data_IF_561067686518
#
_entry.id   IF_561067686518
#
_cell.length_a   1.000
_cell.length_b   1.000
_cell.length_c   1.000
_cell.angle_alpha   90.00
_cell.angle_beta   90.00
_cell.angle_gamma   90.00
#
_symmetry.space_group_name_H-M   'P 1'
#
loop_
_entity.id
_entity.type
_entity.pdbx_description
1 polymer ?
#
# COMPACT_ATOMS: atom_id res chain seq x y z
N UNK A 1 34.17 -3.75 -13.67
CA UNK A 1 34.45 -4.26 -12.71
C UNK A 1 33.61 -5.10 -12.32
N UNK A 2 33.53 -6.20 -11.67
CA UNK A 2 32.85 -7.32 -11.16
C UNK A 2 31.88 -6.75 -9.68
N UNK A 3 30.42 -6.62 -9.57
CA UNK A 3 30.10 -6.30 -8.49
C UNK A 3 30.53 -6.96 -7.46
N UNK A 4 30.86 -6.52 -6.21
CA UNK A 4 31.62 -6.99 -5.33
C UNK A 4 30.66 -8.44 -5.15
N UNK A 5 31.20 -9.40 -4.51
CA UNK A 5 30.77 -11.39 -4.08
C UNK A 5 30.20 -10.58 -2.78
N UNK A 6 29.88 -9.44 -2.38
CA UNK A 6 28.73 -9.66 -0.87
C UNK A 6 27.61 -10.18 -0.92
N UNK A 7 27.33 -10.92 -2.04
CA UNK A 7 26.17 -11.51 -2.46
C UNK A 7 26.60 -12.91 -1.71
N UNK A 8 27.50 -13.50 -1.13
CA UNK A 8 27.51 -14.84 -1.00
C UNK A 8 27.17 -15.45 0.52
N UNK A 9 26.49 -14.98 1.04
CA UNK A 9 26.75 -15.03 2.66
C UNK A 9 25.24 -14.74 3.60
N UNK A 10 24.26 -14.34 2.73
CA UNK A 10 23.32 -14.02 3.43
C UNK A 10 22.87 -12.95 4.34
N UNK A 11 23.83 -12.38 4.33
CA UNK A 11 23.93 -10.77 4.90
C UNK A 11 24.09 -9.77 3.93
N UNK A 12 24.37 -9.36 2.64
CA UNK A 12 23.88 -8.25 2.36
C UNK A 12 23.05 -8.60 1.16
N UNK A 13 22.06 -7.32 1.26
CA UNK A 13 21.31 -7.36 -0.14
C UNK A 13 21.90 -7.60 -1.35
N UNK A 14 22.27 -7.42 -2.39
CA UNK A 14 22.20 -7.71 -3.31
C UNK A 14 21.49 -6.00 -4.38
N UNK A 15 22.30 -5.10 -4.66
CA UNK A 15 21.40 -3.83 -5.08
C UNK A 15 22.09 -3.34 -6.09
N UNK A 16 21.15 -2.82 -6.88
CA UNK A 16 21.83 -2.71 -8.44
C UNK A 16 22.62 -1.10 -8.32
N UNK A 17 23.80 -1.36 -8.75
CA UNK A 17 24.67 0.00 -9.00
C UNK A 17 24.62 1.59 -9.67
N UNK A 18 23.39 0.72 -10.70
CA UNK A 18 22.30 2.27 -11.85
C UNK A 18 20.83 1.55 -12.26
N UNK A 19 20.08 2.34 -11.90
CA UNK A 19 18.69 2.56 -11.93
C UNK A 19 18.22 3.26 -12.48
N UNK A 20 17.09 2.94 -13.79
CA UNK A 20 16.76 4.29 -14.26
C UNK A 20 16.01 5.36 -13.39
N UNK A 21 16.39 6.75 -13.42
CA UNK A 21 15.88 7.34 -12.81
C UNK A 21 13.94 7.76 -12.86
N UNK A 22 13.50 8.39 -12.26
CA UNK A 22 11.71 8.89 -13.10
C UNK A 22 12.08 9.67 -13.98
N UNK A 23 13.23 10.53 -14.27
CA UNK A 23 13.30 11.21 -15.16
C UNK A 23 13.01 12.75 -14.83
N UNK A 24 11.99 13.36 -13.91
CA UNK A 24 11.57 14.51 -13.47
C UNK A 24 11.56 14.33 -11.64
N UNK A 25 12.22 15.55 -11.22
CA UNK A 25 11.71 15.71 -9.59
C UNK A 25 10.41 15.83 -9.76
N UNK A 26 9.82 15.05 -8.76
CA UNK A 26 8.28 15.53 -8.12
C UNK A 26 8.30 16.14 -6.81
N UNK A 27 7.31 16.67 -6.81
CA UNK A 27 6.74 16.74 -5.30
C UNK A 27 6.08 16.15 -4.60
N UNK A 28 5.40 16.43 -3.42
CA UNK A 28 4.65 15.57 -2.91
C UNK A 28 3.62 14.93 -3.90
N UNK A 29 2.79 16.15 -3.94
CA UNK A 29 1.43 15.68 -4.47
C UNK A 29 1.76 15.16 -5.58
N UNK A 30 2.72 15.27 -6.59
CA UNK A 30 2.60 14.82 -7.97
C UNK A 30 3.13 13.49 -7.52
N UNK A 31 4.11 13.28 -6.62
CA UNK A 31 3.83 11.62 -6.15
C UNK A 31 2.63 10.73 -5.80
N UNK A 32 2.12 11.45 -4.82
CA UNK A 32 0.88 10.97 -4.47
C UNK A 32 -0.17 11.08 -5.95
N UNK A 33 -0.46 11.80 -6.32
CA UNK A 33 -1.06 11.65 -7.67
C UNK A 33 -0.81 10.53 -8.75
N UNK A 34 0.70 10.27 -8.61
CA UNK A 34 1.05 9.56 -9.44
C UNK A 34 0.73 8.04 -9.03
N UNK A 35 0.81 7.40 -7.40
CA UNK A 35 0.47 6.40 -6.62
C UNK A 35 -1.21 6.07 -6.95
N UNK A 36 -2.27 7.21 -7.16
CA UNK A 36 -3.89 6.90 -7.06
C UNK A 36 -3.99 6.35 -8.53
N UNK A 37 -3.03 6.67 -9.53
CA UNK A 37 -3.32 6.53 -11.29
C UNK A 37 -2.60 5.51 -11.27
N UNK A 38 -1.70 5.15 -10.58
CA UNK A 38 -0.15 3.90 -10.84
C UNK A 38 -1.77 2.44 -10.34
N UNK A 39 -2.17 2.74 -8.80
CA UNK A 39 -3.01 1.95 -8.43
C UNK A 39 -3.84 1.69 -8.81
N UNK A 40 -4.93 2.48 -9.33
CA UNK A 40 -6.22 2.01 -10.20
C UNK A 40 -5.51 1.46 -11.75
N UNK A 41 -4.37 1.89 -12.56
CA UNK A 41 -4.22 1.20 -14.12
C UNK A 41 -4.14 -0.12 -13.64
N UNK A 42 -3.39 -0.24 -12.58
CA UNK A 42 -3.53 -2.30 -12.02
C UNK A 42 -4.33 -3.06 -11.64
N UNK A 43 -5.37 -2.32 -11.54
CA UNK A 43 -6.86 -2.78 -10.38
C UNK A 43 -6.73 -2.88 -9.24
N UNK A 44 -6.14 -2.24 -8.32
CA UNK A 44 -6.08 -2.05 -7.04
C UNK A 44 -7.72 -0.94 -6.95
N UNK A 45 -8.05 -0.19 -7.46
CA UNK A 45 -8.79 1.01 -6.87
C UNK A 45 -10.15 0.26 -7.60
N UNK A 46 -11.25 0.69 -6.60
CA UNK A 46 -12.62 0.27 -6.76
C UNK A 46 -13.41 1.50 -7.05
N UNK A 47 -13.28 1.96 -8.08
CA UNK A 47 -14.03 3.80 -8.55
C UNK A 47 -13.21 4.50 -7.70
N UNK A 48 -13.98 5.42 -6.90
CA UNK A 48 -14.10 6.64 -5.75
C UNK A 48 -13.34 5.96 -4.91
N UNK A 49 -14.15 4.98 -4.44
CA UNK A 49 -13.53 3.92 -3.34
C UNK A 49 -12.04 3.91 -2.72
N UNK A 50 -11.73 4.63 -1.59
CA UNK A 50 -10.85 4.24 -1.00
C UNK A 50 -9.80 5.28 -0.86
N UNK A 51 -8.76 5.03 -0.28
CA UNK A 51 -7.96 6.50 -0.06
C UNK A 51 -6.42 6.15 0.57
N UNK A 52 -5.60 7.30 0.14
CA UNK A 52 -4.52 7.31 0.43
C UNK A 52 -3.92 8.12 1.22
N UNK A 53 -3.75 8.46 2.74
CA UNK A 53 -2.66 9.57 3.64
C UNK A 53 -1.07 9.21 3.39
N UNK A 54 -0.54 10.27 3.29
CA UNK A 54 0.76 10.38 3.18
C UNK A 54 1.47 11.59 4.45
N UNK A 55 1.38 11.32 5.45
CA UNK A 55 2.46 11.92 6.77
C UNK A 55 3.83 11.90 6.13
N UNK A 56 4.24 13.71 6.12
CA UNK A 56 5.68 13.81 5.67
C UNK A 56 6.22 13.86 7.24
N UNK A 57 7.28 13.50 6.95
CA UNK A 57 8.41 13.79 7.82
C UNK A 57 8.42 15.01 8.59
N UNK A 58 8.42 15.02 10.16
CA UNK A 58 8.21 15.67 11.55
C UNK A 58 6.81 16.82 11.18
N UNK A 59 5.99 16.37 10.48
CA UNK A 59 4.57 16.61 10.63
C UNK A 59 3.70 15.80 10.93
N UNK A 60 2.03 16.84 11.34
CA UNK A 60 1.19 16.18 11.86
C UNK A 60 0.18 16.19 10.87
N UNK A 61 0.41 16.63 9.87
CA UNK A 61 -0.76 16.98 8.69
C UNK A 61 -0.49 16.21 7.70
N UNK A 62 -1.46 15.61 6.89
CA UNK A 62 -1.39 14.20 6.31
C UNK A 62 -2.10 14.87 4.31
N UNK A 63 -1.40 14.65 3.69
CA UNK A 63 -1.83 14.58 1.78
C UNK A 63 -3.00 13.33 1.74
N UNK A 64 -4.02 13.68 1.20
CA UNK A 64 -4.76 13.06 1.38
C UNK A 64 -5.40 13.66 -0.38
N UNK A 65 -6.41 12.21 -1.14
CA UNK A 65 -7.21 12.48 -1.69
C UNK A 65 -8.71 13.28 -1.51
N UNK A 66 -9.30 13.58 -2.90
CA UNK A 66 -10.35 14.38 -2.32
C UNK A 66 -11.42 13.09 -2.05
N UNK A 67 -12.46 13.63 -1.50
CA UNK A 67 -13.70 12.77 -1.80
C UNK A 67 -14.40 12.98 -2.81
N UNK A 68 -14.87 11.59 -3.58
CA UNK A 68 -15.47 11.60 -5.29
C UNK A 68 -14.75 11.81 -6.69
N UNK A 69 -14.09 11.87 -6.33
CA UNK A 69 -13.15 11.56 -7.51
C UNK A 69 -12.37 10.24 -7.47
N UNK A 70 -12.52 9.60 -9.13
CA UNK A 70 -11.74 9.04 -8.98
C UNK A 70 -10.60 8.35 -9.33
N UNK A 71 -9.67 7.70 -8.66
CA UNK A 71 -8.23 7.64 -8.30
C UNK A 71 -7.60 7.54 -10.24
N UNK A 72 -8.14 7.40 -10.96
CA UNK A 72 -7.80 7.57 -12.97
C UNK A 72 -7.40 9.08 -12.46
N UNK A 73 -8.43 10.03 -12.14
CA UNK A 73 -8.58 11.31 -12.52
C UNK A 73 -7.97 12.23 -11.95
N UNK A 74 -7.25 11.77 -11.23
CA UNK A 74 -6.49 12.84 -9.93
C UNK A 74 -5.31 13.26 -10.46
N UNK A 75 -5.41 14.62 -9.83
CA UNK A 75 -4.20 15.34 -10.26
C UNK A 75 -3.54 16.01 -9.30
N UNK A 76 -2.20 16.45 -9.16
CA UNK A 76 -1.39 16.90 -7.95
C UNK A 76 -2.02 17.64 -7.79
N UNK A 77 -2.85 18.82 -8.76
CA UNK A 77 -3.31 20.13 -7.75
C UNK A 77 -4.94 19.78 -7.24
N UNK A 78 -5.24 18.27 -7.02
CA UNK A 78 -6.54 17.81 -6.26
C UNK A 78 -6.13 17.63 -4.74
N UNK A 79 -5.08 17.12 -4.56
CA UNK A 79 -4.66 16.51 -3.16
C UNK A 79 -5.31 17.52 -2.00
N UNK A 80 -5.33 17.18 -1.09
CA UNK A 80 -5.78 17.95 -0.18
C UNK A 80 -4.91 17.87 0.59
N UNK A 81 -4.80 18.53 1.65
CA UNK A 81 -4.11 18.23 3.23
C UNK A 81 -5.34 18.70 4.33
N UNK A 82 -5.33 17.22 4.80
CA UNK A 82 -5.89 16.88 6.44
C UNK A 82 -4.69 17.32 7.71
N UNK A 83 -5.44 17.92 9.06
CA UNK A 83 -4.28 17.80 10.15
C UNK A 83 -5.17 16.59 10.87
N UNK A 84 -3.91 16.20 11.76
CA UNK A 84 -4.32 15.46 13.22
C UNK A 84 -5.90 14.71 13.28
N UNK A 85 -6.68 15.99 13.47
CA UNK A 85 -8.34 15.86 13.60
C UNK A 85 -9.15 15.68 12.64
N UNK A 86 -8.64 15.49 11.64
CA UNK A 86 -9.23 14.98 10.23
C UNK A 86 -9.59 16.09 9.68
N UNK A 87 -9.38 17.61 10.04
CA UNK A 87 -10.01 18.95 9.09
C UNK A 87 -9.21 19.17 8.17
N UNK A 88 -9.94 19.32 7.25
CA UNK A 88 -9.42 19.93 5.71
C UNK A 88 -8.61 21.28 5.99
N UNK A 89 -7.38 21.22 6.02
CA UNK A 89 -6.59 22.58 6.26
C UNK A 89 -6.02 23.21 5.00
N UNK A 90 -6.17 22.56 3.71
CA UNK A 90 -5.33 22.81 2.77
C UNK A 90 -6.18 22.19 1.19
N UNK A 91 -6.79 22.49 0.41
CA UNK A 91 -6.94 22.26 -1.00
C UNK A 91 -8.61 22.52 -1.05
N UNK A 92 -9.01 21.84 -2.27
CA UNK A 92 -10.27 22.57 -2.84
C UNK A 92 -11.74 21.51 -2.83
N UNK A 93 -11.44 20.81 -2.00
CA UNK A 93 -12.63 19.36 -2.13
C UNK A 93 -12.26 18.86 -0.49
N UNK A 94 -13.85 18.43 -0.29
CA UNK A 94 -14.16 17.46 0.84
C UNK A 94 -13.02 16.23 0.74
N UNK A 95 -13.02 15.44 1.66
CA UNK A 95 -12.56 14.29 2.27
C UNK A 95 -13.06 13.12 2.38
N UNK A 96 -13.14 12.01 2.55
CA UNK A 96 -13.67 10.98 3.09
C UNK A 96 -14.22 10.89 4.92
N UNK A 97 -15.25 11.01 5.43
CA UNK A 97 -15.77 11.24 6.48
C UNK A 97 -14.59 9.55 7.26
N UNK A 98 -14.26 8.20 6.50
CA UNK A 98 -13.34 7.36 7.00
C UNK A 98 -12.23 7.74 7.01
N UNK A 99 -11.92 8.89 6.98
CA UNK A 99 -10.35 9.19 7.19
C UNK A 99 -9.92 9.10 8.81
N UNK A 100 -10.45 8.98 9.56
CA UNK A 100 -10.19 8.68 10.93
C UNK A 100 -9.18 7.45 11.56
N UNK A 101 -9.73 6.01 10.55
CA UNK A 101 -8.51 5.22 10.40
C UNK A 101 -7.17 5.39 10.20
N UNK A 102 -6.67 6.70 9.15
CA UNK A 102 -5.62 7.01 8.94
C UNK A 102 -5.03 7.69 9.93
N UNK A 103 -5.98 8.63 10.42
CA UNK A 103 -5.39 9.68 11.64
C UNK A 103 -4.77 8.75 12.46
N UNK A 104 -5.84 7.81 13.23
CA UNK A 104 -5.67 7.53 14.35
C UNK A 104 -4.20 6.31 13.98
N UNK A 105 -3.95 5.85 12.54
CA UNK A 105 -2.84 4.82 12.45
C UNK A 105 -1.94 5.48 12.53
N UNK A 106 -1.63 6.34 11.54
CA UNK A 106 -0.58 7.50 12.18
C UNK A 106 -0.28 8.00 13.60
N UNK A 107 -1.23 8.22 14.14
CA UNK A 107 -1.08 8.66 15.61
C UNK A 107 -0.37 7.52 16.15
N UNK A 108 -0.24 6.22 16.23
CA UNK A 108 -0.17 5.11 17.04
C UNK A 108 0.80 4.50 15.99
N UNK A 109 1.47 4.84 15.12
CA UNK A 109 2.45 3.67 14.67
C UNK A 109 3.51 4.90 14.06
N UNK A 110 4.62 5.00 14.17
CA UNK A 110 5.26 5.66 13.61
C UNK A 110 6.19 5.34 11.92
N UNK A 111 6.16 4.14 12.01
CA UNK A 111 6.60 3.38 10.71
C UNK A 111 5.22 3.53 9.85
N UNK A 112 3.96 3.48 9.73
CA UNK A 112 2.92 3.78 9.21
C UNK A 112 2.98 5.33 8.56
N UNK A 113 3.59 5.65 8.09
CA UNK A 113 3.81 6.79 7.21
C UNK A 113 2.89 7.41 5.82
N UNK A 114 2.94 6.40 5.58
CA UNK A 114 1.79 6.16 4.16
C UNK A 114 0.63 5.19 4.56
N UNK A 115 -0.80 5.10 4.66
CA UNK A 115 -1.76 4.41 4.76
C UNK A 115 -2.20 4.51 3.71
N UNK A 116 -3.11 2.76 3.23
CA UNK A 116 -3.11 2.93 1.81
C UNK A 116 -4.59 1.92 2.30
N UNK A 117 -5.65 2.69 2.09
CA UNK A 117 -7.50 1.82 2.44
C UNK A 117 -7.69 1.73 0.63
N UNK A 118 -8.19 0.44 0.01
CA UNK A 118 -9.37 0.38 -0.76
C UNK A 118 -9.62 -1.35 -1.01
N UNK A 119 -10.58 -1.62 -2.42
CA UNK A 119 -11.22 -3.01 -2.02
C UNK A 119 -10.82 -3.44 -3.44
N UNK A 120 -9.38 -4.03 -3.10
CA UNK A 120 -8.83 -4.82 -4.65
C UNK A 120 -9.65 -6.26 -4.75
N UNK A 121 -10.21 -6.81 -5.78
CA UNK A 121 -11.09 -8.00 -6.06
C UNK A 121 -10.93 -8.71 -5.20
N UNK A 122 -9.38 -10.28 -5.79
CA UNK A 122 -9.44 -10.92 -4.89
C UNK A 122 -9.22 -10.92 -3.75
N UNK A 123 -8.25 -9.12 -2.91
CA UNK A 123 -8.60 -9.43 -1.26
C UNK A 123 -9.90 -9.49 -1.07
N UNK A 124 -10.72 -9.03 -1.79
CA UNK A 124 -12.32 -9.02 -1.08
C UNK A 124 -12.90 -10.12 -1.14
N UNK A 125 -12.52 -11.01 -1.85
CA UNK A 125 -13.00 -12.70 -2.06
C UNK A 125 -12.19 -13.08 -1.04
N UNK A 126 -11.07 -13.23 -0.61
CA UNK A 126 -10.29 -13.52 0.71
C UNK A 126 -11.09 -12.88 1.47
N UNK A 127 -11.47 -11.71 2.02
CA UNK A 127 -11.92 -10.90 3.09
C UNK A 127 -13.60 -11.08 3.42
N UNK A 128 -14.40 -11.75 2.22
CA UNK A 128 -15.65 -12.08 2.34
C UNK A 128 -15.51 -14.05 2.86
N UNK A 129 -14.48 -14.45 2.78
CA UNK A 129 -14.31 -16.02 3.29
C UNK A 129 -13.53 -15.71 4.77
N UNK A 130 -13.19 -14.67 5.22
CA UNK A 130 -12.51 -14.40 6.37
C UNK A 130 -11.31 -15.41 6.92
N UNK A 131 -10.04 -14.81 5.18
CA UNK A 131 -9.58 -15.35 5.54
C UNK A 131 -8.17 -14.43 4.57
N UNK A 132 -6.79 -14.88 5.36
CA UNK A 132 -5.66 -14.19 4.80
C UNK A 132 -5.21 -15.27 3.52
N UNK A 133 -4.38 -14.98 2.36
CA UNK A 133 -4.08 -15.32 1.60
C UNK A 133 -2.48 -16.33 2.06
N UNK A 134 -2.72 -17.78 1.44
CA UNK A 134 -1.81 -18.30 1.62
C UNK A 134 -0.49 -17.86 0.70
N UNK A 135 0.62 -17.78 1.39
CA UNK A 135 2.02 -17.15 0.66
C UNK A 135 2.50 -18.26 -0.07
N UNK A 136 1.80 -18.47 -1.60
CA UNK A 136 2.23 -19.42 -2.24
C UNK A 136 3.39 -19.43 -2.95
N UNK A 137 3.70 -18.02 -3.59
CA UNK A 137 4.61 -17.43 -4.53
C UNK A 137 5.42 -16.47 -3.70
N UNK A 138 7.13 -16.33 -4.24
CA UNK A 138 7.85 -15.71 -4.19
C UNK A 138 7.40 -14.27 -3.89
N UNK A 139 6.83 -13.77 -4.18
CA UNK A 139 6.11 -11.73 -3.92
C UNK A 139 5.21 -12.22 -2.71
N UNK A 140 4.63 -13.42 -1.83
CA UNK A 140 4.03 -13.69 -0.60
C UNK A 140 4.74 -13.31 0.04
N UNK A 141 6.27 -13.19 -0.18
CA UNK A 141 7.66 -13.19 1.02
C UNK A 141 7.01 -11.88 1.81
N UNK A 142 7.38 -10.77 0.70
CA UNK A 142 6.93 -9.47 1.06
C UNK A 142 5.77 -9.51 2.50
N UNK A 143 5.39 -10.14 2.63
CA UNK A 143 4.10 -10.20 3.83
C UNK A 143 4.04 -10.87 5.28
N UNK A 144 5.21 -11.62 4.98
CA UNK A 144 5.60 -12.82 6.12
C UNK A 144 5.40 -12.19 7.35
N UNK A 145 4.94 -12.90 8.16
CA UNK A 145 4.47 -11.87 9.95
C UNK A 145 3.97 -10.91 10.01
N UNK A 146 3.41 -10.32 8.36
CA UNK A 146 3.34 -8.91 8.27
C UNK A 146 1.59 -8.61 8.14
N UNK A 147 1.12 -9.72 8.45
CA UNK A 147 -0.35 -9.79 7.98
C UNK A 147 -1.54 -9.55 9.19
N UNK A 148 -2.41 -9.03 9.08
CA UNK A 148 -3.65 -9.02 10.17
C UNK A 148 -4.83 -9.26 9.36
N UNK A 149 -5.68 -10.18 10.07
CA UNK A 149 -7.34 -10.49 10.04
C UNK A 149 -7.72 -9.89 11.07
N UNK A 150 -8.49 -9.19 10.23
CA UNK A 150 -9.43 -8.19 10.68
C UNK A 150 -11.18 -9.15 11.02
N UNK A 151 -11.38 -9.85 11.72
CA UNK A 151 -12.58 -10.97 10.86
C UNK A 151 -13.81 -10.80 11.48
N UNK A 152 -14.37 -9.75 11.57
CA UNK A 152 -15.89 -8.78 11.97
C UNK A 152 -15.80 -7.59 11.24
N UNK A 153 -17.23 -7.68 10.50
CA UNK A 153 -17.45 -6.82 10.02
C UNK A 153 -18.14 -5.61 10.66
N UNK A 154 -17.59 -4.41 11.25
CA UNK A 154 -18.34 -3.75 12.21
C UNK A 154 -18.99 -2.46 11.73
N UNK A 155 -18.96 -2.36 10.27
CA UNK A 155 -19.49 -1.47 9.44
C UNK A 155 -18.75 0.05 9.45
N UNK A 156 -19.39 0.86 9.06
CA UNK A 156 -18.55 2.20 8.96
C UNK A 156 -17.50 2.85 10.02
N UNK A 157 -16.27 3.03 9.69
CA UNK A 157 -15.36 3.46 10.78
C UNK A 157 -15.44 5.05 10.83
N UNK A 158 -16.38 5.42 11.23
CA UNK A 158 -16.97 6.80 10.75
C UNK A 158 -16.22 7.80 12.01
N UNK A 159 -15.88 7.36 13.05
CA UNK A 159 -15.45 7.95 14.53
C UNK A 159 -14.02 7.77 14.92
N UNK A 160 -13.41 8.72 15.57
CA UNK A 160 -12.34 8.18 16.37
C UNK A 160 -12.11 6.86 17.27
N UNK A 161 -13.25 6.78 18.08
CA UNK A 161 -13.46 5.71 18.80
C UNK A 161 -13.07 4.21 18.30
N UNK A 162 -13.83 4.29 16.89
CA UNK A 162 -13.79 3.56 15.88
C UNK A 162 -12.65 2.44 15.76
N UNK A 163 -12.20 3.80 14.74
CA UNK A 163 -10.90 4.10 14.51
C UNK A 163 -8.90 3.62 15.04
N UNK A 164 -9.94 3.76 16.51
CA UNK A 164 -8.91 3.10 17.58
C UNK A 164 -8.73 1.67 18.24
N UNK A 165 -9.95 1.47 18.02
CA UNK A 165 -10.61 -0.05 18.17
C UNK A 165 -10.11 -1.00 17.19
N UNK A 166 -10.13 -0.62 15.94
CA UNK A 166 -9.71 -1.11 14.64
C UNK A 166 -7.94 -1.01 14.52
N UNK A 167 -7.10 0.29 14.96
CA UNK A 167 -5.81 0.23 15.10
C UNK A 167 -5.31 -0.87 16.15
N UNK A 168 -5.87 -0.88 17.14
CA UNK A 168 -5.96 -1.72 18.30
C UNK A 168 -5.70 -3.37 17.72
N UNK A 169 -7.09 -3.11 16.98
CA UNK A 169 -6.49 -4.80 16.19
C UNK A 169 -5.34 -5.07 15.51
N UNK A 170 -5.37 -4.20 14.54
CA UNK A 170 -4.26 -3.89 13.54
C UNK A 170 -2.66 -4.32 14.17
N UNK A 171 -2.97 -3.83 14.69
CA UNK A 171 -1.36 -3.52 15.75
C UNK A 171 -0.11 -3.19 15.05
N UNK A 172 0.49 -4.08 14.47
CA UNK A 172 2.25 -3.91 13.82
C UNK A 172 2.05 -4.26 12.35
N UNK A 173 0.71 -4.85 12.26
CA UNK A 173 0.85 -5.42 10.77
C UNK A 173 0.87 -4.48 9.85
N UNK A 174 1.42 -4.73 8.72
CA UNK A 174 1.48 -3.70 7.48
C UNK A 174 0.55 -3.62 6.50
N UNK A 175 -0.14 -5.14 6.54
CA UNK A 175 -1.00 -5.46 5.58
C UNK A 175 -2.75 -5.65 6.81
N UNK A 176 -3.53 -5.30 6.26
CA UNK A 176 -4.60 -5.62 6.90
C UNK A 176 -5.88 -6.10 6.41
N UNK A 177 -6.09 -7.62 6.26
CA UNK A 177 -7.51 -7.96 5.31
C UNK A 177 -8.56 -7.30 6.22
N UNK A 178 -9.53 -6.49 5.63
CA UNK A 178 -11.03 -6.39 6.43
C UNK A 178 -12.01 -7.24 6.13
N UNK A 179 -12.41 -8.13 7.12
CA UNK A 179 -13.63 -8.88 6.99
C UNK A 179 -14.83 -8.56 6.16
N UNK A 180 -15.36 -8.80 4.71
CA UNK A 180 -16.53 -8.20 4.28
C UNK A 180 -16.35 -6.67 3.84
N UNK A 181 -14.99 -6.31 3.87
CA UNK A 181 -14.59 -5.26 3.26
C UNK A 181 -14.05 -4.64 2.36
N UNK A 182 -12.38 -4.65 2.88
CA UNK A 182 -11.51 -4.56 1.74
C UNK A 182 -9.84 -4.89 2.54
N UNK A 183 -8.79 -4.07 2.49
CA UNK A 183 -7.60 -3.48 2.39
C UNK A 183 -7.34 -2.65 3.46
N UNK A 184 -6.40 -3.13 4.40
CA UNK A 184 -4.82 -1.66 4.76
C UNK A 184 -3.76 -1.98 4.78
N UNK A 185 -2.63 -1.27 3.74
CA UNK A 185 -1.96 -1.44 3.52
C UNK A 185 -1.08 -0.02 4.44
N UNK A 186 -0.02 -0.44 4.82
CA UNK A 186 0.92 0.45 5.71
C UNK A 186 2.18 0.54 4.60
N UNK A 187 3.36 1.45 4.74
CA UNK A 187 4.80 1.57 4.90
C UNK A 187 5.07 2.56 5.04
N UNK A 188 6.75 2.79 5.41
CA UNK A 188 7.30 3.82 6.06
C UNK A 188 7.41 4.72 5.10
N UNK A 189 7.51 4.61 3.89
CA UNK A 189 7.17 5.91 2.74
C UNK A 189 6.38 5.26 1.52
N UNK A 190 6.23 6.21 0.70
CA UNK A 190 5.43 5.93 -0.59
C UNK A 190 5.61 4.89 -1.58
N UNK A 191 6.88 4.50 -2.26
CA UNK A 191 7.47 3.84 -2.53
C UNK A 191 7.26 2.40 -2.04
N UNK A 192 7.33 2.13 -0.62
CA UNK A 192 7.20 0.89 0.37
C UNK A 192 5.59 0.19 -0.02
N UNK A 193 4.99 0.96 0.07
CA UNK A 193 3.10 1.44 0.67
C UNK A 193 2.61 0.94 -0.31
N UNK A 194 3.03 1.36 -1.43
CA UNK A 194 2.42 1.18 -3.37
C UNK A 194 2.89 0.03 -3.79
N UNK A 195 3.82 -0.22 -3.26
CA UNK A 195 4.59 -1.66 -3.67
C UNK A 195 3.80 -2.83 -3.07
N UNK A 196 3.96 -2.57 -1.60
CA UNK A 196 2.82 -3.27 -0.87
C UNK A 196 1.48 -3.00 -1.59
N UNK A 197 1.04 -2.21 -1.66
CA UNK A 197 -0.62 -2.28 -2.75
C UNK A 197 -0.41 -3.07 -4.09
N UNK A 198 0.21 -2.42 -4.17
CA UNK A 198 0.77 -3.64 -6.08
C UNK A 198 0.45 -4.94 -5.92
N UNK A 199 1.49 -5.08 -4.90
CA UNK A 199 1.80 -7.22 -4.69
C UNK A 199 0.51 -7.37 -4.13
N UNK A 200 -0.55 -7.25 -2.87
CA UNK A 200 -1.30 -8.01 -2.25
C UNK A 200 -2.37 -8.37 -3.05
N UNK A 201 -2.88 -7.80 -4.20
CA UNK A 201 -3.80 -8.08 -5.20
C UNK A 201 -3.37 -9.67 -5.78
N UNK A 202 -1.94 -9.38 -5.94
CA UNK A 202 -1.40 -10.27 -7.23
C UNK A 202 -1.38 -11.69 -5.91
N UNK A 203 -0.95 -11.60 -4.87
CA UNK A 203 -0.69 -12.83 -3.76
C UNK A 203 -1.84 -13.00 -3.69
N UNK A 204 -3.07 -11.95 -3.20
CA UNK A 204 -4.44 -12.69 -2.99
C UNK A 204 -5.37 -13.49 -4.22
N UNK A 205 -4.84 -13.56 -5.35
CA UNK A 205 -5.47 -13.84 -6.81
C UNK A 205 -4.29 -15.24 -6.78
N UNK A 206 -3.44 -15.45 -6.72
CA UNK A 206 -2.54 -16.54 -6.89
C UNK A 206 -3.42 -17.38 -5.86
N UNK A 207 -3.27 -17.25 -3.98
CA UNK A 207 -3.72 -18.25 -3.32
C UNK A 207 -5.02 -18.61 -3.42
N UNK A 208 -5.96 -17.54 -4.03
CA UNK A 208 -7.45 -18.02 -4.86
C UNK A 208 -7.40 -19.22 -5.45
N UNK A 209 -6.44 -19.20 -6.33
CA UNK A 209 -6.49 -19.66 -7.87
C UNK A 209 -5.96 -21.42 -7.53
N UNK A 210 -5.22 -21.20 -6.55
CA UNK A 210 -4.47 -22.58 -5.70
C UNK A 210 -5.53 -23.28 -5.00
N UNK A 211 -6.26 -22.47 -4.08
CA UNK A 211 -7.40 -22.93 -3.75
C UNK A 211 -8.34 -23.39 -3.96
N UNK A 212 -8.83 -23.47 -5.35
CA UNK A 212 -9.39 -23.59 -6.25
C UNK A 212 -9.39 -24.54 -6.96
N UNK A 213 -8.19 -25.26 -6.88
CA UNK A 213 -7.57 -26.61 -7.57
C UNK A 213 -8.15 -27.92 -6.59
N UNK A 214 -7.81 -27.40 -5.04
CA UNK A 214 -8.31 -28.25 -4.16
C UNK A 214 -7.09 -29.12 -3.87
N UNK A 215 -5.92 -28.29 -4.11
CA UNK A 215 -4.67 -29.38 -3.79
C UNK A 215 -3.50 -28.58 -2.99
N UNK A 216 -2.97 -29.36 -2.68
CA UNK A 216 -1.45 -28.45 -1.46
C UNK A 216 -0.75 -28.03 -2.47
N UNK A 217 -0.41 -26.99 -1.88
CA UNK A 217 0.48 -25.90 -2.96
C UNK A 217 1.79 -26.65 -2.79
N UNK A 218 2.94 -26.20 -3.16
CA UNK A 218 4.19 -26.72 -3.23
C UNK A 218 4.92 -25.93 -1.74
N UNK A 219 5.35 -26.18 -0.54
CA UNK A 219 5.62 -25.84 0.74
C UNK A 219 6.97 -24.35 0.53
N UNK A 220 6.73 -23.13 0.60
CA UNK A 220 8.06 -22.29 0.59
C UNK A 220 9.25 -22.68 2.17
N UNK A 221 10.14 -22.09 1.94
CA UNK A 221 10.66 -22.25 2.96
C UNK A 221 11.02 -21.28 3.76
N UNK A 222 10.62 -21.35 5.06
CA UNK A 222 10.62 -19.98 5.92
C UNK A 222 11.68 -18.68 5.64
N UNK A 223 13.59 -19.48 5.73
CA UNK A 223 14.54 -19.04 5.49
C UNK A 223 14.85 -18.68 4.61
N UNK A 224 13.95 -19.16 3.58
CA UNK A 224 14.46 -18.49 2.28
C UNK A 224 13.41 -16.94 1.57
N UNK A 225 11.83 -17.58 2.39
CA UNK A 225 11.16 -16.41 2.70
C UNK A 225 11.60 -15.03 3.14
N UNK A 226 11.84 -14.81 4.58
CA UNK A 226 12.70 -13.91 5.19
C UNK A 226 13.38 -13.22 4.52
N UNK A 227 14.85 -14.32 3.69
CA UNK A 227 15.44 -13.52 3.44
C UNK A 227 14.88 -12.34 1.63
N UNK A 228 14.22 -13.20 1.30
CA UNK A 228 13.51 -12.78 0.05
C UNK A 228 12.47 -11.58 0.48
N UNK A 229 11.77 -11.11 1.50
CA UNK A 229 11.24 -10.08 2.31
C UNK A 229 11.70 -8.98 2.42
N UNK A 230 13.15 -9.44 2.97
CA UNK A 230 14.49 -8.03 3.09
C UNK A 230 14.89 -7.58 1.95
N UNK A 231 14.91 -8.65 0.86
CA UNK A 231 15.51 -7.81 -0.61
C UNK A 231 14.30 -7.22 -1.69
N UNK A 232 12.74 -7.65 -1.23
CA UNK A 232 11.48 -6.87 -1.72
C UNK A 232 11.58 -5.37 -1.22
N UNK A 233 12.05 -5.34 0.15
CA UNK A 233 11.45 -4.10 0.74
C UNK A 233 12.37 -2.78 1.10
N UNK A 234 14.03 -3.18 0.59
CA UNK A 234 15.24 -2.81 0.55
C UNK A 234 15.47 -2.76 -0.69
N UNK A 235 15.25 -3.72 -1.79
CA UNK A 235 15.97 -3.09 -2.91
C UNK A 235 15.10 -2.71 -4.16
N UNK A 236 13.62 -3.60 -3.96
CA UNK A 236 12.94 -3.87 -5.40
C UNK A 236 11.79 -2.74 -4.94
N UNK A 237 11.26 -2.10 -3.41
CA UNK A 237 10.18 -0.80 -3.49
C UNK A 237 10.55 0.20 -4.15
N UNK A 238 12.05 0.80 -3.96
CA UNK A 238 12.13 1.86 -4.96
C UNK A 238 12.37 1.54 -6.43
N UNK A 239 13.33 0.54 -6.61
CA UNK A 239 13.03 0.41 -8.17
C UNK A 239 11.78 0.07 -8.82
N UNK A 240 10.25 -0.53 -8.29
CA UNK A 240 9.28 -0.40 -8.42
C UNK A 240 8.61 0.54 -8.57
N UNK A 241 8.93 1.51 -7.71
CA UNK A 241 8.16 3.10 -7.98
C UNK A 241 8.75 3.75 -8.47
N UNK A 242 9.92 3.67 -9.43
CA UNK A 242 10.31 4.46 -10.14
C UNK A 242 10.03 4.04 -11.46
N UNK A 243 9.77 2.94 -11.69
CA UNK A 243 9.20 2.17 -12.85
C UNK A 243 7.86 2.46 -13.20
N UNK A 244 6.79 2.66 -12.42
CA UNK A 244 5.59 2.77 -11.86
C UNK A 244 5.28 4.46 -12.34
N UNK A 245 5.66 5.12 -11.85
CA UNK A 245 5.94 6.47 -11.84
C UNK A 245 6.39 6.87 -13.62
N UNK A 246 7.44 6.44 -13.85
CA UNK A 246 8.06 6.73 -15.14
C UNK A 246 6.89 6.16 -16.07
N UNK A 247 5.83 5.34 -16.27
CA UNK A 247 4.56 4.61 -16.92
C UNK A 247 3.48 5.41 -16.59
N UNK A 248 3.55 5.81 -15.45
CA UNK A 248 1.99 6.80 -15.29
C UNK A 248 2.17 7.70 -16.07
N UNK A 249 3.07 8.74 -15.76
CA UNK A 249 3.78 10.38 -16.53
C UNK A 249 3.83 10.01 -17.97
N UNK A 250 4.20 8.71 -18.47
CA UNK A 250 3.90 8.46 -20.00
C UNK A 250 2.53 8.51 -20.21
N UNK A 251 1.96 7.70 -19.61
CA UNK A 251 0.62 6.98 -20.40
C UNK A 251 0.05 8.43 -20.09
N UNK A 252 -0.55 9.01 -18.87
CA UNK A 252 -0.98 10.54 -18.43
C UNK A 252 -0.29 11.42 -18.06
N UNK A 253 0.57 11.99 -18.66
CA UNK A 253 1.37 13.77 -18.30
C UNK A 253 0.47 14.44 -17.37
N UNK A 254 -1.22 15.14 -17.38
CA UNK A 254 -1.72 15.60 -16.84
C UNK A 254 -1.79 15.51 -14.86
N UNK A 255 -1.53 14.33 -14.84
CA UNK A 255 -1.27 13.53 -13.44
C UNK A 255 -0.32 14.51 -12.32
N UNK A 256 0.31 15.22 -13.59
CA UNK A 256 1.45 16.30 -12.85
C UNK A 256 0.82 17.43 -12.53
N UNK A 257 -0.20 17.81 -13.15
CA UNK A 257 -0.73 19.40 -12.71
C UNK A 257 -1.43 19.96 -11.72
#
# INVERSE_FOLDING_TARGET
MNAPDARRGGLEVWAPSVVPPIGVELSHEQALAIAFRHLAGIGFAENMAGHITWQLDGQTDMLVNPWGLWWQEITASDICVVDGDARVVSGRWDVTPAIHIHTELHRVRDDARVVIHNHPYYACVLAALGRLPELVHQTGSLFLDDLCLVDTYDGEIDSPARAAELAARIGGANLTILANHGVIVTGRNLPEAVYRAASIERVCKLAYDVLLTGRDPVPMNWSDMAGMQRSLIERAADVYWAGAARMTIKADPDVLA
#
